data_IF_381131776158
#
_entry.id   IF_381131776158
#
_cell.length_a   1.000
_cell.length_b   1.000
_cell.length_c   1.000
_cell.angle_alpha   90.00
_cell.angle_beta   90.00
_cell.angle_gamma   90.00
#
_symmetry.space_group_name_H-M   'P 1'
#
loop_
_entity.id
_entity.type
_entity.pdbx_description
1 polymer ?
#
# COMPACT_ATOMS: atom_id res chain seq x y z
N UNK A 1 8.54 -11.19 -3.94
CA UNK A 1 8.75 -10.83 -2.64
C UNK A 1 7.38 -9.93 -2.06
N UNK A 2 6.95 -10.04 -1.54
CA UNK A 2 5.06 -9.17 -1.11
C UNK A 2 5.60 -7.66 -1.15
N UNK A 3 6.04 -7.09 -0.93
CA UNK A 3 6.91 -5.87 -0.52
C UNK A 3 6.89 -5.17 -2.10
N UNK A 4 7.80 -5.82 -2.95
CA UNK A 4 8.21 -5.24 -4.10
C UNK A 4 6.73 -5.22 -4.80
N UNK A 5 5.86 -6.39 -4.68
CA UNK A 5 4.46 -6.20 -5.71
C UNK A 5 3.62 -5.41 -5.28
N UNK A 6 3.91 -5.35 -3.63
CA UNK A 6 2.85 -4.17 -3.41
C UNK A 6 3.40 -2.45 -3.77
N UNK A 7 4.77 -2.46 -3.76
CA UNK A 7 5.38 -1.23 -4.30
C UNK A 7 4.81 -0.85 -5.28
N UNK A 8 4.41 -2.09 -6.23
CA UNK A 8 4.24 -2.11 -7.75
C UNK A 8 3.06 -1.38 -7.85
N UNK A 9 1.97 -2.04 -6.74
CA UNK A 9 0.58 -1.36 -6.67
C UNK A 9 0.61 -0.55 -6.58
N UNK A 10 1.06 0.32 -5.50
CA UNK A 10 1.10 1.84 -4.95
C UNK A 10 1.83 2.46 -6.25
N UNK A 11 2.18 2.30 -6.80
CA UNK A 11 2.66 2.82 -8.26
C UNK A 11 1.37 3.14 -9.27
N UNK A 12 0.95 1.98 -9.42
CA UNK A 12 -0.43 1.81 -10.35
C UNK A 12 -1.42 2.45 -10.03
N UNK A 13 -2.02 2.47 -8.47
CA UNK A 13 -3.30 3.06 -7.82
C UNK A 13 -2.61 4.40 -7.67
N UNK A 14 -1.52 5.39 -7.59
CA UNK A 14 -1.12 6.20 -7.75
C UNK A 14 -0.98 7.17 -8.96
N UNK A 15 -1.46 6.23 -10.43
CA UNK A 15 -1.80 6.45 -11.82
C UNK A 15 -0.20 7.19 -12.28
N UNK A 16 1.11 6.83 -11.43
CA UNK A 16 2.54 6.65 -11.86
C UNK A 16 3.01 8.15 -11.01
N UNK A 17 1.90 8.79 -10.05
CA UNK A 17 2.63 10.11 -9.03
C UNK A 17 3.87 9.67 -7.99
N UNK A 18 3.77 8.18 -7.84
CA UNK A 18 5.07 7.96 -7.20
C UNK A 18 5.49 6.41 -7.82
N UNK A 19 6.63 5.62 -8.07
CA UNK A 19 7.30 4.82 -8.69
C UNK A 19 7.45 3.53 -7.51
N UNK A 20 7.56 2.44 -7.92
CA UNK A 20 7.91 1.31 -6.68
C UNK A 20 8.79 1.49 -6.19
N UNK A 21 10.11 1.79 -6.87
CA UNK A 21 11.61 2.19 -6.79
C UNK A 21 11.46 3.01 -5.43
N UNK A 22 10.83 4.14 -5.34
CA UNK A 22 10.67 5.17 -4.97
C UNK A 22 9.72 4.26 -3.37
N UNK A 23 8.85 3.99 -3.46
CA UNK A 23 8.17 3.56 -2.48
C UNK A 23 9.12 2.16 -1.58
N UNK A 24 9.70 1.65 -2.38
CA UNK A 24 11.03 0.33 -1.69
C UNK A 24 11.83 1.53 -0.99
N UNK A 25 12.41 2.37 -1.83
CA UNK A 25 13.12 3.39 -1.29
C UNK A 25 13.02 4.38 0.39
N UNK A 26 11.50 4.33 0.48
CA UNK A 26 10.98 4.95 1.24
C UNK A 26 11.05 4.07 2.52
N UNK A 27 11.22 5.17 3.27
CA UNK A 27 11.25 4.30 5.01
C UNK A 27 10.14 5.75 5.88
N UNK A 28 9.48 6.25 4.66
CA UNK A 28 8.48 7.44 5.40
C UNK A 28 7.46 6.86 4.94
N UNK A 29 5.96 7.13 5.59
CA UNK A 29 4.67 6.30 5.21
C UNK A 29 4.12 6.67 3.43
N UNK A 30 3.00 6.15 3.28
CA UNK A 30 2.85 6.26 2.19
C UNK A 30 2.02 7.59 1.67
N UNK A 31 1.43 8.21 2.78
CA UNK A 31 0.85 9.26 2.98
C UNK A 31 1.88 10.74 2.35
N UNK A 32 3.21 10.09 3.44
CA UNK A 32 4.45 11.60 3.07
C UNK A 32 4.94 11.33 2.06
N UNK A 33 4.54 10.30 1.06
CA UNK A 33 4.93 10.18 -0.62
C UNK A 33 4.05 10.83 -0.73
N UNK A 34 3.01 11.36 -0.83
CA UNK A 34 1.98 11.83 -1.30
C UNK A 34 0.62 11.16 -2.08
N UNK A 35 0.85 9.81 -1.34
CA UNK A 35 -0.56 9.08 -1.59
C UNK A 35 -1.55 9.45 -0.85
N UNK A 36 -2.64 10.15 -1.22
CA UNK A 36 -3.37 11.01 -1.09
C UNK A 36 -4.67 10.12 -0.79
N UNK A 37 -5.12 10.11 0.28
CA UNK A 37 -6.66 9.43 0.54
C UNK A 37 -7.35 8.49 -0.77
N UNK A 38 -7.83 9.13 -1.95
CA UNK A 38 -8.28 8.88 -2.90
C UNK A 38 -7.31 7.38 -3.73
N UNK A 39 -6.01 7.75 -3.66
CA UNK A 39 -5.22 6.76 -3.67
C UNK A 39 -4.85 5.65 -2.96
N UNK A 40 -5.11 5.78 -2.22
CA UNK A 40 -5.58 4.56 -0.20
C UNK A 40 -6.18 3.58 -0.69
N UNK A 41 -7.68 4.49 -1.41
CA UNK A 41 -8.78 3.49 -1.03
C UNK A 41 -8.98 2.60 -2.82
N UNK A 42 -8.05 2.81 -3.82
CA UNK A 42 -7.69 2.52 -4.83
C UNK A 42 -6.61 1.58 -4.82
N UNK A 43 -5.58 1.72 -3.97
CA UNK A 43 -4.74 1.11 -3.44
C UNK A 43 -5.24 -0.57 -2.75
N UNK A 44 -6.10 -0.34 -1.50
CA UNK A 44 -6.89 -1.03 -1.09
C UNK A 44 -7.70 -2.12 -2.27
N UNK A 45 -8.39 -1.54 -3.06
CA UNK A 45 -9.57 -2.14 -3.99
C UNK A 45 -8.26 -3.07 -5.19
N UNK A 46 -7.26 -2.37 -5.13
CA UNK A 46 -6.08 -3.50 -5.76
C UNK A 46 -5.71 -4.81 -5.26
N UNK A 47 -5.49 -4.47 -3.86
CA UNK A 47 -4.77 -5.52 -2.70
C UNK A 47 -5.65 -6.60 -2.34
N UNK A 48 -6.71 -5.79 -2.41
CA UNK A 48 -7.62 -7.22 -1.83
C UNK A 48 -8.37 -8.32 -3.36
N UNK A 49 -8.54 -7.23 -4.51
CA UNK A 49 -8.58 -7.76 -5.59
C UNK A 49 -7.14 -8.80 -6.00
N UNK A 50 -6.01 -8.49 -5.78
CA UNK A 50 -5.00 -9.30 -6.11
C UNK A 50 -4.47 -10.21 -4.76
N UNK A 51 -5.00 -10.04 -3.52
CA UNK A 51 -4.74 -11.10 -3.03
C UNK A 51 -5.72 -11.69 -1.69
N UNK A 52 -6.91 -11.41 -2.23
CA UNK A 52 -7.59 -11.80 -1.84
C UNK A 52 -8.13 -11.65 -0.23
N UNK A 53 -8.07 -10.70 0.00
CA UNK A 53 -7.74 -9.72 1.52
C UNK A 53 -9.09 -8.94 1.70
N UNK A 54 -9.57 -8.87 2.75
CA UNK A 54 -10.30 -7.54 2.78
C UNK A 54 -9.67 -6.73 4.39
N UNK A 55 -9.59 -5.37 3.71
CA UNK A 55 -9.25 -4.27 4.60
C UNK A 55 -10.44 -3.53 5.45
N UNK A 56 -10.06 -3.56 6.70
CA UNK A 56 -10.75 -2.90 7.92
C UNK A 56 -10.62 -0.95 7.16
N UNK A 57 -11.04 -0.13 6.85
CA UNK A 57 -11.47 0.86 6.99
C UNK A 57 -11.40 2.04 7.53
N UNK A 58 -11.33 1.17 9.10
CA UNK A 58 -11.49 2.19 10.21
C UNK A 58 -9.98 2.68 10.18
N UNK A 59 -9.69 3.96 11.42
CA UNK A 59 -8.57 4.69 11.80
C UNK A 59 -7.34 3.28 11.82
N UNK A 60 -7.38 2.36 12.59
CA UNK A 60 -6.64 1.52 12.68
C UNK A 60 -6.14 0.86 11.94
N UNK A 61 -7.14 0.11 10.60
CA UNK A 61 -6.26 -0.58 9.23
C UNK A 61 -5.74 0.26 8.10
N UNK A 62 -6.29 1.77 8.38
CA UNK A 62 -5.67 3.17 7.74
C UNK A 62 -4.06 3.50 8.14
N UNK A 63 -4.10 3.14 9.56
CA UNK A 63 -3.01 3.56 10.30
C UNK A 63 -1.69 2.39 9.71
N UNK A 64 -2.29 1.16 9.28
CA UNK A 64 -1.78 -0.11 8.97
C UNK A 64 -1.02 -0.08 7.33
N UNK A 65 -2.30 0.80 6.56
CA UNK A 65 -2.03 1.14 5.14
C UNK A 65 -0.84 1.99 5.21
N UNK A 66 -0.96 2.98 5.82
CA UNK A 66 0.46 3.69 5.55
C UNK A 66 1.90 3.43 6.13
N UNK A 67 1.51 1.91 6.40
CA UNK A 67 3.20 1.47 6.50
C UNK A 67 3.40 0.42 5.63
N UNK A 68 4.21 0.05 4.99
CA UNK A 68 4.57 -0.46 3.74
C UNK A 68 4.84 -2.01 4.24
N UNK A 69 5.82 -1.36 5.45
CA UNK A 69 6.24 -3.08 5.98
C UNK A 69 5.32 -3.82 6.49
N UNK A 70 4.51 -3.34 7.29
CA UNK A 70 3.77 -3.69 8.52
C UNK A 70 2.76 -4.47 7.20
N UNK A 71 2.04 -3.95 6.18
CA UNK A 71 1.43 -4.23 5.70
C UNK A 71 2.05 -5.54 4.56
N UNK A 72 3.11 -5.44 4.28
CA UNK A 72 3.71 -6.28 3.45
C UNK A 72 4.04 -7.82 4.73
N UNK A 73 4.25 -7.29 5.75
CA UNK A 73 4.34 -8.43 7.29
C UNK A 73 3.20 -9.14 7.46
N UNK A 74 2.00 -8.11 7.27
CA UNK A 74 0.46 -8.71 7.33
C UNK A 74 -0.02 -10.02 6.03
N UNK A 75 0.56 -9.38 4.82
CA UNK A 75 0.09 -10.66 3.51
C UNK A 75 0.72 -11.53 3.43
N UNK A 76 2.42 -11.17 4.19
CA UNK A 76 3.17 -12.46 4.58
C UNK A 76 2.76 -13.42 5.74
N UNK A 77 1.75 -12.91 6.53
CA UNK A 77 1.55 -14.19 7.52
C UNK A 77 0.43 -14.99 7.40
N UNK A 78 -0.66 -14.53 6.21
CA UNK A 78 -1.21 -15.06 5.55
C UNK A 78 -1.38 -16.65 4.57
#
# INVERSE_FOLDING_TARGET
MIKKRLAELVAESSDGAVTAEEVLAANVPLSALGVTSIMTLRLIDAIESEFGVEFDLSEDGMSMLDDLDRLAGHLASR
#
